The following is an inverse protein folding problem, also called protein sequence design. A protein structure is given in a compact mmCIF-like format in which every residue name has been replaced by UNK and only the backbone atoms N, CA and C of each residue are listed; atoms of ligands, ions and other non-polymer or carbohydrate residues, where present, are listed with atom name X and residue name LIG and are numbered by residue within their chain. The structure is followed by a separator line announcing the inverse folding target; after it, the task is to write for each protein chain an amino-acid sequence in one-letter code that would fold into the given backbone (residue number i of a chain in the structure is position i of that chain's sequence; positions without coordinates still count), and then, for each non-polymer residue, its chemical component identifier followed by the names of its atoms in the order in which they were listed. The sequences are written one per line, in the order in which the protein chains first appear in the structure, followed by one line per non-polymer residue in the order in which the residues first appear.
data_IF_461301636170
#
_entry.id   IF_461301636170
#
_cell.length_a   1.000
_cell.length_b   1.000
_cell.length_c   1.000
_cell.angle_alpha   90.00
_cell.angle_beta   90.00
_cell.angle_gamma   90.00
#
_symmetry.space_group_name_H-M   'P 1'
#
loop_
_entity.id
_entity.type
_entity.pdbx_description
1 polymer ?
#
# COMPACT_ATOMS: atom_id res chain seq x y z
N UNK A 1 -5.41 13.54 -12.65
CA UNK A 1 -6.05 14.73 -11.92
C UNK A 1 -5.16 14.62 -9.85
N UNK A 2 -4.74 13.47 -9.60
CA UNK A 2 -4.05 13.57 -8.84
C UNK A 2 -2.37 13.55 -8.60
N UNK A 3 -1.95 12.93 -9.72
CA UNK A 3 -0.54 13.07 -10.43
C UNK A 3 -0.31 14.39 -10.26
N UNK A 4 -1.57 15.51 -11.13
CA UNK A 4 -1.35 16.94 -11.09
C UNK A 4 -1.15 17.91 -9.48
N UNK A 5 -1.69 17.58 -8.59
CA UNK A 5 -1.60 17.95 -7.67
C UNK A 5 -0.49 17.41 -6.75
N UNK A 6 0.33 16.42 -6.77
CA UNK A 6 1.60 15.73 -6.44
C UNK A 6 2.45 16.49 -7.29
N UNK A 7 2.67 16.78 -8.23
CA UNK A 7 4.14 17.28 -9.17
C UNK A 7 3.89 18.61 -8.94
N UNK A 8 3.27 19.49 -8.78
CA UNK A 8 3.25 20.84 -8.38
C UNK A 8 3.44 20.79 -6.57
N UNK A 9 2.88 20.24 -5.44
CA UNK A 9 3.61 19.93 -4.74
C UNK A 9 5.09 19.12 -4.30
N UNK A 10 5.63 18.63 -5.06
CA UNK A 10 7.03 18.12 -5.13
C UNK A 10 7.46 19.86 -5.61
N UNK A 11 7.10 20.11 -6.83
CA UNK A 11 8.06 21.39 -7.51
C UNK A 11 7.83 22.34 -6.33
N UNK A 12 7.29 22.45 -5.59
CA UNK A 12 7.14 23.44 -4.50
C UNK A 12 8.14 22.95 -3.12
N UNK A 13 8.13 21.82 -2.89
CA UNK A 13 9.20 21.08 -2.40
C UNK A 13 10.67 21.50 -2.65
N UNK A 14 10.95 21.48 -3.86
CA UNK A 14 11.96 21.38 -5.06
C UNK A 14 12.79 22.90 -4.41
N UNK A 15 11.64 23.92 -4.75
CA UNK A 15 12.21 25.34 -4.38
C UNK A 15 12.74 25.60 -3.21
N UNK A 16 12.04 24.71 -2.03
CA UNK A 16 12.36 24.64 -0.57
C UNK A 16 13.53 24.00 0.05
N UNK A 17 14.11 23.16 -0.91
CA UNK A 17 15.20 22.37 -1.03
C UNK A 17 16.84 23.07 0.12
N UNK A 18 16.70 24.18 0.04
CA UNK A 18 18.45 24.27 0.06
C UNK A 18 17.79 24.84 1.96
N UNK A 19 16.61 26.25 1.40
CA UNK A 19 16.17 26.85 2.46
C UNK A 19 15.58 26.58 3.80
N UNK A 20 15.20 25.34 3.91
CA UNK A 20 14.55 24.77 5.22
C UNK A 20 15.44 23.36 5.89
N UNK A 21 15.65 22.86 6.77
CA UNK A 21 16.07 21.84 6.92
C UNK A 21 14.52 20.58 7.00
N UNK A 22 15.39 19.24 7.44
CA UNK A 22 14.53 18.30 6.74
C UNK A 22 13.35 17.70 7.64
N UNK A 23 13.30 18.48 8.68
CA UNK A 23 12.11 18.25 9.93
C UNK A 23 11.22 19.38 9.37
N UNK A 24 10.86 20.87 8.64
CA UNK A 24 10.03 21.15 7.69
C UNK A 24 9.40 21.08 7.03
N UNK A 25 10.72 20.57 5.89
CA UNK A 25 10.20 19.47 4.93
C UNK A 25 9.37 18.43 5.03
N UNK A 26 9.48 17.52 5.89
CA UNK A 26 8.69 16.74 6.19
C UNK A 26 7.39 16.95 6.92
N UNK A 27 7.34 18.33 7.12
CA UNK A 27 5.88 18.79 7.66
C UNK A 27 4.90 18.59 6.66
N UNK A 28 5.99 19.76 5.45
CA UNK A 28 5.02 19.98 4.12
C UNK A 28 4.55 18.69 3.62
N UNK A 29 5.67 17.70 3.45
CA UNK A 29 5.31 16.44 2.80
C UNK A 29 3.97 16.00 3.35
N UNK A 30 3.73 15.84 4.75
CA UNK A 30 2.51 15.33 5.43
C UNK A 30 1.58 15.87 5.05
N UNK A 31 1.39 17.33 5.06
CA UNK A 31 0.51 18.59 4.60
C UNK A 31 0.25 18.05 3.52
N UNK A 32 0.87 18.08 2.11
CA UNK A 32 0.41 18.60 1.01
C UNK A 32 0.52 17.31 0.04
N UNK A 33 1.55 16.10 0.30
CA UNK A 33 1.94 14.85 -0.60
C UNK A 33 1.26 14.12 0.02
N UNK A 34 1.41 13.89 1.48
CA UNK A 34 0.90 12.47 2.09
C UNK A 34 -0.85 12.76 2.01
N UNK A 35 -1.27 13.80 2.66
CA UNK A 35 -2.54 14.20 2.05
C UNK A 35 -3.57 13.93 1.35
N UNK A 36 -2.98 14.46 0.06
CA UNK A 36 -3.26 14.01 -1.31
C UNK A 36 -3.42 12.19 -1.72
N UNK A 37 -2.24 12.02 -1.31
CA UNK A 37 -2.29 10.40 -1.38
C UNK A 37 -2.78 9.22 -0.33
N UNK A 38 -3.41 9.96 0.65
CA UNK A 38 -4.16 9.55 1.66
C UNK A 38 -5.74 9.55 1.56
N UNK A 39 -6.39 10.04 0.65
CA UNK A 39 -7.61 10.82 0.53
C UNK A 39 -8.26 9.88 -0.36
N UNK A 40 -9.24 8.95 -0.10
CA UNK A 40 -9.90 7.78 -0.69
C UNK A 40 -8.78 6.26 -1.57
N UNK A 41 -7.52 6.38 -0.81
CA UNK A 41 -6.65 5.71 -1.42
C UNK A 41 -7.09 4.03 -1.44
N UNK A 42 -8.36 3.69 -0.90
CA UNK A 42 -8.70 2.38 -0.74
C UNK A 42 -10.09 1.99 -2.13
N UNK A 43 -10.17 3.83 -2.66
CA UNK A 43 -10.93 3.24 -4.05
C UNK A 43 -9.63 3.35 -5.43
N UNK A 44 -8.81 4.26 -5.19
CA UNK A 44 -8.03 4.18 -6.31
C UNK A 44 -7.01 3.70 -6.23
N UNK A 45 -6.68 3.05 -4.87
CA UNK A 45 -5.05 2.64 -4.96
C UNK A 45 -5.19 0.94 -5.36
N UNK A 46 -6.17 0.60 -6.11
CA UNK A 46 -6.41 -0.63 -7.26
C UNK A 46 -6.23 -0.16 -8.40
N UNK A 47 -5.50 1.38 -9.02
CA UNK A 47 -5.11 1.26 -10.57
C UNK A 47 -4.00 0.59 -10.69
N UNK A 48 -4.34 0.97 -11.88
CA UNK A 48 -3.16 0.26 -13.29
C UNK A 48 -2.03 0.47 -12.83
N UNK A 49 -0.44 -0.52 -12.29
CA UNK A 49 0.77 -0.33 -12.32
C UNK A 49 1.34 0.85 -12.48
N UNK A 50 1.06 1.24 -13.84
CA UNK A 50 1.80 2.52 -14.50
C UNK A 50 1.58 4.19 -13.92
N UNK A 51 -0.12 4.06 -13.41
CA UNK A 51 -0.51 5.21 -12.46
C UNK A 51 0.27 4.99 -10.90
N UNK A 52 0.29 3.86 -10.35
CA UNK A 52 0.96 3.29 -9.07
C UNK A 52 2.23 3.96 -9.37
N UNK A 53 3.38 3.58 -10.15
CA UNK A 53 4.88 3.68 -10.62
C UNK A 53 4.58 5.35 -10.62
N UNK A 54 4.44 6.31 -11.17
CA UNK A 54 4.03 7.70 -11.26
C UNK A 54 3.91 8.04 -10.01
N UNK A 55 3.30 8.22 -8.97
CA UNK A 55 2.69 8.38 -7.99
C UNK A 55 4.02 7.47 -6.92
N UNK A 56 4.79 6.60 -7.38
CA UNK A 56 5.83 6.14 -6.45
C UNK A 56 7.23 7.24 -7.02
N UNK A 57 6.98 7.40 -8.24
CA UNK A 57 8.61 8.45 -8.60
C UNK A 57 8.40 9.71 -7.55
N UNK A 58 6.81 10.12 -7.93
CA UNK A 58 6.88 11.88 -7.34
C UNK A 58 7.49 11.58 -5.65
N UNK A 59 6.90 10.15 -5.09
CA UNK A 59 7.57 10.12 -3.79
C UNK A 59 8.58 10.12 -3.51
N UNK A 60 9.42 9.07 -4.15
CA UNK A 60 11.01 9.08 -4.38
C UNK A 60 11.65 10.36 -4.50
N UNK A 61 11.27 10.97 -5.50
CA UNK A 61 11.51 12.65 -5.69
C UNK A 61 11.53 13.39 -4.31
N UNK A 62 10.30 13.84 -3.48
CA UNK A 62 9.90 14.10 -2.92
C UNK A 62 11.00 13.89 -1.63
N UNK A 63 11.11 12.46 -1.33
CA UNK A 63 12.06 11.95 0.05
C UNK A 63 13.57 12.06 -0.42
N UNK A 64 13.66 12.00 -1.73
CA UNK A 64 15.13 13.07 -1.71
C UNK A 64 15.34 14.09 -1.59
N UNK A 65 14.05 15.31 -1.95
CA UNK A 65 14.37 16.46 -1.66
C UNK A 65 14.63 16.77 0.15
N UNK A 66 13.84 16.17 0.26
CA UNK A 66 13.42 16.15 2.09
C UNK A 66 14.43 15.57 2.53
N UNK A 67 15.47 14.87 2.03
CA UNK A 67 17.02 14.16 2.70
C UNK A 67 18.16 15.24 1.96
N UNK A 68 18.23 16.03 1.27
CA UNK A 68 18.83 16.62 0.05
C UNK A 68 19.86 15.83 -0.59
N UNK A 69 19.41 14.09 -0.56
CA UNK A 69 20.16 13.28 -1.44
C UNK A 69 20.27 13.64 -3.07
N UNK A 70 21.21 12.91 -3.33
CA UNK A 70 21.14 12.82 -4.89
C UNK A 70 20.23 12.65 -6.18
N UNK A 71 19.89 13.19 -7.27
CA UNK A 71 18.79 12.24 -7.75
C UNK A 71 18.65 11.01 -8.07
N UNK A 72 19.62 10.56 -8.22
CA UNK A 72 20.37 9.45 -8.32
C UNK A 72 20.07 7.96 -7.18
N UNK A 73 20.09 8.87 -5.90
CA UNK A 73 20.00 8.11 -4.75
C UNK A 73 19.27 7.07 -4.35
N UNK A 74 19.77 5.73 -3.85
CA UNK A 74 19.08 5.14 -3.31
C UNK A 74 17.71 5.57 -2.40
N UNK A 75 16.31 5.07 -2.68
CA UNK A 75 15.38 5.31 -1.66
C UNK A 75 14.80 4.50 -0.86
N UNK A 76 14.96 3.29 -1.08
CA UNK A 76 14.59 2.39 -0.04
C UNK A 76 15.18 2.36 1.60
N UNK A 77 16.39 2.95 1.48
CA UNK A 77 16.43 3.15 3.28
C UNK A 77 15.64 4.31 3.58
N UNK A 78 15.58 5.32 2.82
CA UNK A 78 14.77 6.92 3.15
C UNK A 78 13.33 6.64 3.52
N UNK A 79 12.51 5.69 3.16
CA UNK A 79 11.31 5.56 3.74
C UNK A 79 11.22 4.89 4.85
N UNK A 80 11.70 4.54 5.25
CA UNK A 80 11.61 3.64 6.71
C UNK A 80 12.40 4.76 7.95
N UNK A 81 13.06 5.64 7.51
CA UNK A 81 14.00 6.55 7.92
C UNK A 81 13.17 7.84 8.54
N UNK A 82 12.00 7.81 7.24
CA UNK A 82 11.46 9.19 7.24
C UNK A 82 9.89 8.50 7.86
N UNK A 83 9.73 7.33 8.04
CA UNK A 83 8.53 7.10 8.19
C UNK A 83 7.16 6.49 7.37
N UNK A 84 7.59 6.82 5.96
CA UNK A 84 6.88 7.36 5.09
C UNK A 84 6.69 6.04 4.49
N UNK A 85 5.22 5.42 4.01
CA UNK A 85 4.94 4.33 3.31
C UNK A 85 4.81 4.46 1.88
N UNK A 86 5.16 3.52 0.93
CA UNK A 86 5.49 2.86 -0.13
C UNK A 86 3.87 2.74 -0.68
N UNK A 87 3.43 3.77 -1.34
CA UNK A 87 2.37 3.73 -2.27
C UNK A 87 1.68 2.38 -2.56
N UNK A 88 2.77 1.38 -3.02
CA UNK A 88 2.13 -0.18 -3.24
C UNK A 88 1.94 -1.24 -2.34
N UNK A 89 2.66 -0.85 -0.68
CA UNK A 89 2.15 -1.19 0.18
C UNK A 89 0.97 -0.83 1.22
N UNK A 90 0.87 0.41 0.86
CA UNK A 90 -0.10 1.45 1.50
C UNK A 90 -1.47 1.27 1.14
N UNK A 91 -1.82 0.19 0.12
CA UNK A 91 -3.44 -0.18 -0.24
C UNK A 91 -3.68 -1.30 0.66
N UNK A 92 -2.54 -1.94 0.98
CA UNK A 92 -2.72 -3.54 1.34
C UNK A 92 -2.98 -3.07 3.10
N UNK A 93 -2.06 -2.40 3.39
CA UNK A 93 -1.79 -1.74 4.82
C UNK A 93 -3.37 -1.19 5.08
N UNK A 94 -3.76 -0.30 4.20
CA UNK A 94 -5.15 0.79 4.95
C UNK A 94 -6.37 -0.57 4.48
N UNK A 95 -6.12 -1.58 3.94
CA UNK A 95 -7.47 -2.49 3.46
C UNK A 95 -7.46 -3.16 4.95
N UNK A 96 -6.20 -4.10 5.38
CA UNK A 96 -5.73 -5.06 6.51
C UNK A 96 -6.41 -4.27 7.90
N UNK A 97 -5.51 -2.71 7.64
CA UNK A 97 -6.22 -1.78 9.00
C UNK A 97 -7.76 -1.49 8.95
N UNK A 98 -8.29 -1.12 7.96
CA UNK A 98 -9.49 -1.18 8.19
C UNK A 98 -10.54 -2.82 8.48
N UNK A 99 -9.93 -3.84 8.15
CA UNK A 99 -10.42 -4.96 8.46
C UNK A 99 -10.39 -5.12 9.88
N UNK A 100 -9.24 -5.13 10.25
CA UNK A 100 -8.68 -5.59 12.32
C UNK A 100 -9.09 -4.13 12.73
N UNK A 101 -9.49 -3.02 12.50
CA UNK A 101 -9.51 -1.39 13.33
C UNK A 101 -10.76 -0.91 13.15
N UNK A 102 -11.74 -1.41 12.38
CA UNK A 102 -12.98 -0.72 12.13
C UNK A 102 -14.04 -1.34 12.84
N UNK A 103 -15.41 -0.61 13.25
CA UNK A 103 -16.60 -1.37 13.73
C UNK A 103 -16.82 -2.93 12.86
N UNK A 104 -17.33 -3.60 13.86
CA UNK A 104 -18.05 -4.71 13.14
C UNK A 104 -18.64 -4.53 11.80
N UNK A 105 -19.77 -3.47 12.16
CA UNK A 105 -20.60 -3.16 10.76
C UNK A 105 -19.81 -2.93 9.35
N UNK A 106 -18.93 -1.91 9.24
CA UNK A 106 -17.72 -1.84 8.41
C UNK A 106 -16.81 -3.38 7.84
N UNK A 107 -16.71 -4.07 8.78
CA UNK A 107 -15.97 -5.12 8.65
C UNK A 107 -16.77 -6.35 7.91
N UNK A 108 -18.05 -6.63 8.37
CA UNK A 108 -18.73 -7.23 8.15
C UNK A 108 -19.59 -6.47 6.57
N UNK A 109 -19.64 -5.43 6.08
CA UNK A 109 -19.58 -4.61 5.03
C UNK A 109 -18.70 -5.09 4.12
N UNK A 110 -17.47 -5.00 4.28
CA UNK A 110 -16.16 -5.46 3.41
C UNK A 110 -15.99 -6.77 3.29
N UNK A 111 -16.39 -7.98 3.74
CA UNK A 111 -16.90 -9.32 4.49
C UNK A 111 -17.22 -9.86 2.75
N UNK A 112 -18.47 -8.93 2.93
CA UNK A 112 -19.93 -9.19 2.17
C UNK A 112 -19.25 -8.94 0.48
N UNK A 113 -19.13 -8.07 0.44
CA UNK A 113 -18.76 -7.04 -0.59
C UNK A 113 -17.09 -8.21 -1.19
N UNK A 114 -16.34 -8.98 -0.58
CA UNK A 114 -15.36 -9.39 -0.94
C UNK A 114 -15.66 -10.94 -0.25
N UNK A 115 -16.83 -11.23 -0.92
CA UNK A 115 -17.76 -12.63 -1.19
C UNK A 115 -16.70 -13.58 0.02
N UNK A 116 -15.87 -13.17 0.70
CA UNK A 116 -15.15 -13.54 1.58
C UNK A 116 -15.27 -15.23 2.13
N UNK A 117 -14.89 -16.62 1.35
CA UNK A 117 -15.01 -17.98 1.80
C UNK A 117 -14.25 -18.55 2.27
N UNK A 118 -14.29 -19.81 2.99
CA UNK A 118 -13.05 -20.36 3.27
C UNK A 118 -12.53 -21.55 2.20
N UNK A 119 -11.50 -21.74 1.63
CA UNK A 119 -10.73 -22.57 0.81
C UNK A 119 -11.61 -23.94 1.09
N UNK A 120 -12.50 -24.79 0.51
CA UNK A 120 -12.54 -25.94 0.83
C UNK A 120 -12.16 -26.78 -0.01
N UNK A 121 -11.10 -27.35 0.50
CA UNK A 121 -10.00 -28.21 -0.43
C UNK A 121 -10.92 -30.12 -0.44
N UNK A 122 -10.91 -30.18 -2.03
CA UNK A 122 -11.65 -31.53 -2.44
C UNK A 122 -10.29 -32.59 -1.92
N UNK A 123 -9.01 -32.22 -1.57
CA UNK A 123 -7.80 -33.40 -1.53
C UNK A 123 -7.27 -32.64 -0.79
N UNK A 124 -6.03 -32.99 0.29
CA UNK A 124 -4.84 -32.80 0.97
C UNK A 124 -4.03 -32.33 0.15
N UNK A 125 -3.46 -31.32 -0.27
CA UNK A 125 -2.25 -30.95 -1.13
C UNK A 125 -1.45 -30.02 -0.43
N UNK A 126 -0.03 -29.86 -0.47
CA UNK A 126 0.44 -29.33 0.75
C UNK A 126 0.14 -27.78 0.53
N UNK A 127 -0.14 -27.13 -0.23
CA UNK A 127 -0.74 -25.35 0.09
C UNK A 127 -1.49 -25.21 0.69
N UNK A 128 -0.99 -24.54 1.43
CA UNK A 128 -2.12 -23.51 2.70
C UNK A 128 -2.97 -22.64 2.24
N UNK A 129 -3.70 -22.60 1.66
CA UNK A 129 -4.58 -21.37 1.17
C UNK A 129 -5.62 -21.42 2.35
N UNK A 130 -5.82 -20.30 2.66
CA UNK A 130 -7.04 -20.41 3.68
C UNK A 130 -8.71 -19.66 3.03
N UNK A 131 -8.27 -18.92 2.38
CA UNK A 131 -9.74 -18.17 1.40
C UNK A 131 -9.51 -18.52 0.11
N UNK A 132 -10.92 -18.80 -0.27
CA UNK A 132 -10.92 -18.94 -1.61
C UNK A 132 -10.85 -17.96 -2.74
N UNK A 133 -9.82 -17.78 -3.82
CA UNK A 133 -9.41 -16.39 -4.60
C UNK A 133 -10.83 -17.40 -5.93
N UNK A 134 -11.33 -16.09 -6.18
CA UNK A 134 -12.74 -15.99 -7.61
C UNK A 134 -11.32 -15.80 -8.80
N UNK A 135 -11.35 -16.87 -9.75
CA UNK A 135 -10.92 -16.49 -11.09
C UNK A 135 -11.45 -15.55 -12.11
N UNK A 136 -10.59 -14.55 -11.94
CA UNK A 136 -11.00 -13.69 -13.39
C UNK A 136 -10.66 -13.31 -14.39
N UNK A 137 -11.42 -13.04 -15.61
CA UNK A 137 -11.45 -13.37 -16.56
C UNK A 137 -10.35 -11.72 -17.07
N UNK A 138 -10.74 -10.48 -16.82
CA UNK A 138 -10.45 -8.91 -16.88
C UNK A 138 -8.80 -8.64 -15.74
N UNK A 139 -8.50 -7.63 -16.36
CA UNK A 139 -7.14 -6.62 -15.47
C UNK A 139 -8.38 -6.16 -14.16
N UNK A 140 -9.81 -5.79 -14.33
CA UNK A 140 -10.70 -5.29 -13.73
C UNK A 140 -10.97 -6.04 -12.66
N UNK A 141 -11.28 -7.17 -12.89
CA UNK A 141 -11.38 -7.99 -11.81
C UNK A 141 -10.63 -8.40 -10.84
N UNK A 142 -9.56 -8.50 -11.58
CA UNK A 142 -8.46 -8.28 -10.26
C UNK A 142 -7.55 -7.54 -9.40
N UNK A 143 -8.41 -6.32 -10.03
CA UNK A 143 -8.59 -5.13 -8.88
C UNK A 143 -9.86 -4.78 -7.75
N UNK A 144 -10.70 -6.03 -7.99
CA UNK A 144 -12.05 -6.14 -7.08
C UNK A 144 -11.67 -6.41 -5.68
N UNK A 145 -12.68 -5.93 -4.98
CA UNK A 145 -11.97 -6.43 -3.16
C UNK A 145 -12.14 -8.24 -3.49
N UNK A 146 -13.35 -8.69 -4.36
CA UNK A 146 -13.88 -10.06 -4.32
C UNK A 146 -12.42 -10.81 -4.93
N UNK A 147 -11.01 -10.02 -5.23
CA UNK A 147 -10.31 -10.68 -5.84
C UNK A 147 -9.42 -10.42 -4.91
N UNK A 148 -8.98 -9.37 -4.44
CA UNK A 148 -7.99 -8.48 -3.74
C UNK A 148 -7.88 -8.86 -2.65
N UNK A 149 -8.72 -8.78 -1.87
CA UNK A 149 -9.10 -9.13 0.05
C UNK A 149 -8.86 -10.66 0.21
N UNK A 150 -8.86 -11.95 -0.34
CA UNK A 150 -8.77 -13.37 -0.14
C UNK A 150 -7.26 -13.37 -1.01
N UNK A 151 -7.07 -12.99 -2.10
CA UNK A 151 -4.91 -12.62 -2.21
C UNK A 151 -4.18 -11.64 -1.45
N UNK A 152 -4.63 -10.91 -0.91
CA UNK A 152 -4.20 -10.56 0.60
C UNK A 152 -3.67 -11.18 1.73
N UNK A 153 -4.99 -11.85 2.12
CA UNK A 153 -4.79 -12.42 3.29
C UNK A 153 -4.52 -13.96 2.91
N UNK A 154 -4.46 -14.85 1.97
CA UNK A 154 -3.49 -15.85 1.64
C UNK A 154 -1.76 -15.69 1.65
N UNK A 155 -1.26 -14.38 1.09
CA UNK A 155 -0.14 -13.83 1.00
C UNK A 155 0.07 -13.48 2.41
N UNK A 156 -0.21 -13.01 3.25
CA UNK A 156 0.27 -12.70 4.57
C UNK A 156 -0.01 -13.55 5.11
N UNK A 157 -1.35 -14.49 5.29
CA UNK A 157 -1.10 -15.80 6.15
C UNK A 157 0.23 -16.83 6.00
N UNK A 158 0.79 -16.72 4.68
CA UNK A 158 1.82 -17.45 4.65
C UNK A 158 3.46 -16.58 5.16
N UNK A 159 3.65 -15.37 5.03
CA UNK A 159 4.41 -15.03 5.60
C UNK A 159 4.50 -14.50 6.95
N UNK A 160 3.49 -14.28 7.78
CA UNK A 160 3.01 -13.83 9.10
C UNK A 160 2.05 -14.05 9.33
N UNK A 161 1.92 -15.44 10.29
CA UNK A 161 0.20 -16.46 10.76
C UNK A 161 -0.09 -15.13 11.67
N UNK A 162 0.35 -14.50 12.33
CA UNK A 162 0.18 -13.20 13.28
C UNK A 162 -0.39 -12.01 13.04
N UNK A 163 -0.74 -11.83 11.93
CA UNK A 163 -1.30 -10.65 11.35
C UNK A 163 -2.62 -9.83 12.14
N UNK A 164 -3.70 -11.33 12.05
CA UNK A 164 -4.70 -10.62 12.96
C UNK A 164 -4.93 -10.42 15.09
N UNK A 165 -3.59 -11.32 15.50
CA UNK A 165 -2.61 -10.86 16.77
C UNK A 165 -2.03 -10.09 17.10
N UNK A 166 -1.50 -9.63 15.88
CA UNK A 166 -0.02 -8.33 15.73
C UNK A 166 -0.70 -7.05 16.78
N UNK A 167 0.31 -6.39 17.57
CA UNK A 167 0.05 -4.57 17.95
C UNK A 167 -0.31 -4.27 16.37
N UNK A 168 -0.74 -3.40 16.91
CA UNK A 168 -1.32 -1.98 15.55
C UNK A 168 -0.11 -1.36 15.48
N UNK A 169 1.20 -1.11 16.34
CA UNK A 169 2.49 -0.40 15.78
C UNK A 169 3.43 -1.78 15.60
N UNK A 170 3.48 -3.37 15.46
CA UNK A 170 4.31 -3.66 14.69
C UNK A 170 3.35 -3.96 13.46
N UNK A 171 1.88 -4.20 13.60
CA UNK A 171 1.89 -3.97 12.46
C UNK A 171 2.07 -2.93 11.12
N UNK A 172 2.33 -1.77 11.21
CA UNK A 172 2.72 -0.96 10.71
C UNK A 172 4.18 -1.00 10.48
N UNK A 173 4.95 -0.98 11.55
CA UNK A 173 6.60 -1.21 11.56
C UNK A 173 6.72 -2.48 10.19
N UNK A 174 5.79 -3.84 10.03
CA UNK A 174 5.94 -4.31 9.01
C UNK A 174 5.86 -3.97 7.74
N UNK A 175 4.37 -3.02 7.64
CA UNK A 175 4.35 -2.73 5.89
C UNK A 175 5.19 -0.75 5.65
N UNK A 176 6.19 -0.74 7.02
CA UNK A 176 6.90 0.25 6.32
C UNK A 176 8.07 -0.28 5.60
N UNK A 177 8.39 -1.41 6.05
CA UNK A 177 10.34 -2.53 6.08
C UNK A 177 9.89 -3.41 4.98
N UNK A 178 8.22 -3.51 4.79
CA UNK A 178 8.05 -4.69 3.30
C UNK A 178 8.26 -3.94 2.27
N UNK A 179 9.68 -4.70 2.02
CA UNK A 179 9.75 -3.60 -0.01
C UNK A 179 9.03 -4.42 -1.12
N UNK A 180 8.57 -5.35 -0.52
CA UNK A 180 7.16 -6.56 -1.46
C UNK A 180 5.25 -5.84 -1.42
N UNK A 181 5.00 -5.68 -2.33
CA UNK A 181 3.46 -6.11 -2.78
C UNK A 181 3.37 -6.28 -3.49
N UNK A 182 1.77 -7.32 -3.77
CA UNK A 182 1.20 -8.35 -4.00
C UNK A 182 1.26 -7.89 -5.65
N UNK A 183 1.06 -6.75 -6.04
CA UNK A 183 1.50 -6.03 -7.44
C UNK A 183 2.96 -6.76 -8.40
N UNK A 184 3.73 -7.26 -7.50
CA UNK A 184 5.02 -8.01 -8.01
C UNK A 184 4.68 -9.42 -8.25
N UNK A 185 3.71 -10.11 -7.67
CA UNK A 185 3.43 -11.59 -7.94
C UNK A 185 2.57 -11.57 -9.12
N UNK A 186 1.42 -10.57 -9.41
CA UNK A 186 0.54 -10.68 -10.64
C UNK A 186 1.48 -11.36 -12.35
N UNK A 187 2.66 -12.06 -12.04
CA UNK A 187 3.10 -12.59 -13.24
C UNK A 187 3.49 -14.19 -12.72
N UNK A 188 2.62 -14.78 -12.43
CA UNK A 188 2.74 -16.33 -12.33
C UNK A 188 1.83 -16.61 -13.11
N UNK A 189 1.67 -17.48 -14.41
CA UNK A 189 1.07 -17.95 -15.17
C UNK A 189 -0.40 -18.15 -14.39
#
# INVERSE_FOLDING_TARGET
YIESKLTRSVGFLSRLRNEFPPKHKLLIYHALIQSHINYCHLVWGTTSKTNLNIILGLQKKAIRLIAGACCTAHTETLFPKYRIHRVHTMFEYRLLHSLKLSPQCLTDFLKNISGLKPYEKPFHTRSKQIWDVPRTRTLYGNQSLRFTLPCILNHYSIHNPNIFTASIKDFKLYFLNSALSLCTFRSLP
#
